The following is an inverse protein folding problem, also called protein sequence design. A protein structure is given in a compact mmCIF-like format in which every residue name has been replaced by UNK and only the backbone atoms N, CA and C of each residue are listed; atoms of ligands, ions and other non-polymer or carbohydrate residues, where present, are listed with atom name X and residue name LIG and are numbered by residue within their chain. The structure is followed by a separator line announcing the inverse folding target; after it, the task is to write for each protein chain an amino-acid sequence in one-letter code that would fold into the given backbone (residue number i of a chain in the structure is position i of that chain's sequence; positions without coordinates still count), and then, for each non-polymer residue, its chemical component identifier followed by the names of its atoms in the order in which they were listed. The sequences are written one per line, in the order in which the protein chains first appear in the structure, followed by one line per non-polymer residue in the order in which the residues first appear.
data_IF_384229439482
#
_entry.id   IF_384229439482
#
_cell.length_a   1.000
_cell.length_b   1.000
_cell.length_c   1.000
_cell.angle_alpha   90.00
_cell.angle_beta   90.00
_cell.angle_gamma   90.00
#
_symmetry.space_group_name_H-M   'P 1'
#
loop_
_entity.id
_entity.type
_entity.pdbx_description
1 polymer ?
#
# COMPACT_ATOMS: atom_id res chain seq x y z
N UNK A 1 14.48 13.99 -30.02
CA UNK A 1 15.56 13.15 -29.29
C UNK A 1 15.81 13.16 -27.55
N UNK A 2 15.07 12.43 -27.01
CA UNK A 2 14.70 11.17 -26.93
C UNK A 2 13.66 10.75 -25.96
N UNK A 3 12.85 9.55 -25.75
CA UNK A 3 11.81 9.65 -25.30
C UNK A 3 12.80 8.98 -24.22
N UNK A 4 12.06 8.50 -23.22
CA UNK A 4 11.86 7.76 -21.85
C UNK A 4 12.28 7.67 -20.76
N UNK A 5 11.66 8.32 -19.99
CA UNK A 5 11.29 8.06 -18.17
C UNK A 5 10.62 8.20 -17.31
N UNK A 6 9.50 8.09 -17.86
CA UNK A 6 7.93 7.95 -17.15
C UNK A 6 7.45 6.87 -16.60
N UNK A 7 8.25 5.92 -17.33
CA UNK A 7 7.93 4.32 -17.44
C UNK A 7 8.14 3.13 -16.43
N UNK A 8 8.95 3.85 -15.20
CA UNK A 8 9.29 2.94 -14.43
C UNK A 8 8.78 3.54 -12.77
N UNK A 9 7.58 4.14 -12.72
CA UNK A 9 7.22 4.76 -11.46
C UNK A 9 6.02 3.22 -11.13
N UNK A 10 4.86 2.87 -12.16
CA UNK A 10 4.23 1.80 -12.79
C UNK A 10 4.80 0.64 -11.95
N UNK A 11 5.80 0.27 -12.36
CA UNK A 11 6.23 -0.76 -12.25
C UNK A 11 7.09 -1.58 -11.26
N UNK A 12 7.42 -0.51 -10.44
CA UNK A 12 7.51 -0.71 -8.88
C UNK A 12 6.53 -1.02 -7.73
N UNK A 13 5.29 -0.07 -7.87
CA UNK A 13 4.13 0.03 -6.67
C UNK A 13 3.44 -1.46 -7.96
N UNK A 14 2.99 -1.79 -8.61
CA UNK A 14 2.52 -2.90 -10.04
C UNK A 14 3.33 -4.44 -9.01
N UNK A 15 4.59 -4.57 -8.86
CA UNK A 15 5.08 -5.74 -8.55
C UNK A 15 5.06 -5.81 -6.74
N UNK A 16 4.31 -4.92 -6.06
CA UNK A 16 4.54 -4.62 -4.65
C UNK A 16 2.98 -5.20 -4.64
N UNK A 17 2.03 -4.65 -4.93
CA UNK A 17 0.77 -5.20 -5.29
C UNK A 17 -0.07 -6.28 -6.08
N UNK A 18 1.06 -6.93 -6.94
CA UNK A 18 0.34 -7.80 -7.88
C UNK A 18 1.11 -9.10 -7.03
N UNK A 19 0.54 -9.83 -6.28
CA UNK A 19 0.66 -11.37 -6.13
C UNK A 19 -0.57 -11.89 -4.92
N UNK A 20 -1.53 -11.14 -4.54
CA UNK A 20 -2.44 -12.18 -3.46
C UNK A 20 -3.86 -11.97 -4.19
N UNK A 21 -4.41 -11.98 -5.30
CA UNK A 21 -5.21 -12.33 -5.93
C UNK A 21 -5.26 -12.66 -7.28
N UNK A 22 -4.98 -14.25 -7.63
CA UNK A 22 -5.75 -15.19 -8.38
C UNK A 22 -6.97 -15.84 -7.69
N UNK A 23 -7.97 -15.23 -8.41
CA UNK A 23 -9.01 -16.06 -8.30
C UNK A 23 -8.98 -16.39 -9.77
N UNK A 24 -9.04 -18.05 -9.80
CA UNK A 24 -10.00 -18.40 -11.48
C UNK A 24 -11.65 -18.49 -11.54
N UNK A 25 -12.47 -17.33 -11.79
CA UNK A 25 -13.59 -17.45 -11.58
C UNK A 25 -14.06 -19.34 -12.41
N UNK A 26 -14.40 -19.85 -12.18
CA UNK A 26 -14.39 -21.05 -12.77
C UNK A 26 -16.24 -20.98 -12.65
N UNK A 27 -17.15 -20.79 -14.14
CA UNK A 27 -18.56 -20.95 -13.37
C UNK A 27 -18.17 -22.57 -13.81
N UNK A 28 -19.39 -22.56 -12.39
CA UNK A 28 -20.64 -24.15 -12.96
C UNK A 28 -21.72 -23.57 -12.10
N UNK A 29 -22.71 -24.01 -12.48
CA UNK A 29 -24.11 -24.04 -12.20
C UNK A 29 -24.40 -24.66 -10.68
N UNK A 30 -25.19 -24.14 -9.67
CA UNK A 30 -26.45 -25.18 -9.45
C UNK A 30 -26.35 -25.42 -7.81
N UNK A 31 -27.20 -25.56 -6.44
CA UNK A 31 -27.06 -26.02 -5.72
C UNK A 31 -26.31 -26.10 -4.35
N UNK A 32 -26.91 -26.15 -3.40
CA UNK A 32 -26.89 -26.98 -1.99
C UNK A 32 -25.81 -25.98 -1.05
N UNK A 33 -26.19 -25.42 -0.06
CA UNK A 33 -26.13 -24.80 1.26
C UNK A 33 -24.74 -25.73 1.90
N UNK A 34 -24.16 -25.04 1.73
CA UNK A 34 -22.97 -25.05 3.26
C UNK A 34 -21.96 -23.56 3.54
N UNK A 35 -22.75 -22.72 4.55
CA UNK A 35 -21.94 -21.41 4.75
C UNK A 35 -20.21 -21.92 5.01
N UNK A 36 -20.12 -21.91 3.69
CA UNK A 36 -18.09 -21.46 3.91
C UNK A 36 -17.54 -20.01 4.42
N UNK A 37 -17.20 -20.20 5.76
CA UNK A 37 -16.76 -19.22 6.31
C UNK A 37 -15.76 -18.76 5.78
N UNK A 38 -15.85 -17.60 5.79
CA UNK A 38 -15.21 -16.41 4.84
C UNK A 38 -13.44 -16.43 5.93
N UNK A 39 -12.73 -16.53 4.92
CA UNK A 39 -11.32 -16.52 6.13
C UNK A 39 -11.38 -15.23 6.82
N UNK A 40 -10.70 -15.03 7.64
CA UNK A 40 -11.17 -13.61 8.38
C UNK A 40 -9.58 -12.73 7.80
N UNK A 41 -9.89 -11.35 7.51
CA UNK A 41 -9.40 -10.53 7.15
C UNK A 41 -8.26 -10.50 7.92
N UNK A 42 -6.71 -10.00 7.75
CA UNK A 42 -5.85 -9.97 8.51
C UNK A 42 -5.97 -9.12 9.55
N UNK A 43 -5.77 -9.47 11.19
CA UNK A 43 -5.99 -8.96 12.55
C UNK A 43 -5.66 -7.08 12.05
N UNK A 44 -6.37 -6.48 12.24
CA UNK A 44 -6.11 -5.03 12.16
C UNK A 44 -5.88 -4.27 13.47
N UNK A 45 -4.85 -3.77 14.06
CA UNK A 45 -4.13 -3.14 15.28
C UNK A 45 -4.76 -1.44 15.09
N UNK A 46 -5.47 -1.43 15.36
CA UNK A 46 -6.06 0.57 15.02
C UNK A 46 -5.28 1.53 16.75
N UNK A 47 -4.44 0.38 17.37
CA UNK A 47 -3.48 1.14 18.14
C UNK A 47 -2.50 2.04 17.56
N UNK A 48 -2.12 3.29 17.71
CA UNK A 48 -1.22 4.29 17.54
C UNK A 48 0.17 3.33 17.19
N UNK A 49 1.09 3.77 16.66
CA UNK A 49 2.71 3.32 16.31
C UNK A 49 3.17 3.71 17.43
N UNK A 50 4.84 3.52 17.21
CA UNK A 50 5.70 3.81 18.29
C UNK A 50 5.58 5.19 17.52
N UNK A 51 6.12 5.56 16.39
CA UNK A 51 6.59 6.78 16.06
C UNK A 51 5.50 7.42 15.10
N UNK A 52 4.42 6.32 14.19
CA UNK A 52 3.31 6.92 13.83
C UNK A 52 1.60 7.17 14.21
N UNK A 53 1.07 7.90 14.17
CA UNK A 53 -0.18 7.68 14.28
C UNK A 53 -1.17 7.50 13.03
N UNK A 54 -1.65 6.67 12.89
CA UNK A 54 -2.19 6.35 11.39
C UNK A 54 -3.81 7.33 11.34
N UNK A 55 -4.06 7.12 12.39
CA UNK A 55 -5.51 7.97 12.39
C UNK A 55 -5.11 9.87 12.65
N UNK A 56 -4.75 9.92 13.18
CA UNK A 56 -4.06 11.08 13.06
C UNK A 56 -3.47 11.30 11.54
N UNK A 57 -3.17 10.94 11.16
CA UNK A 57 -2.53 11.55 9.04
C UNK A 57 -3.84 11.08 8.72
N UNK A 58 -4.82 9.86 8.56
CA UNK A 58 -5.64 9.93 8.08
C UNK A 58 -6.80 11.21 8.30
N UNK A 59 -6.72 11.31 9.63
CA UNK A 59 -8.14 12.55 9.96
C UNK A 59 -7.45 13.93 9.01
N UNK A 60 -6.25 14.11 9.33
CA UNK A 60 -5.78 15.47 8.46
C UNK A 60 -5.64 15.33 7.19
N UNK A 61 -5.52 14.21 6.44
CA UNK A 61 -5.90 14.34 5.08
C UNK A 61 -6.91 14.52 4.49
N UNK A 62 -7.87 13.66 5.40
CA UNK A 62 -9.24 13.60 4.99
C UNK A 62 -9.42 14.78 5.26
N UNK A 63 -9.55 15.77 6.05
CA UNK A 63 -10.04 17.20 5.84
C UNK A 63 -9.15 18.00 5.24
N UNK A 64 -8.20 17.92 4.80
CA UNK A 64 -7.77 18.86 4.11
C UNK A 64 -7.81 18.52 2.76
N UNK A 65 -7.92 17.42 2.11
CA UNK A 65 -7.89 16.89 0.44
C UNK A 65 -9.31 16.31 0.26
N UNK A 66 -10.08 15.85 1.22
CA UNK A 66 -11.50 15.41 0.78
C UNK A 66 -12.27 16.25 1.62
N UNK A 67 -12.43 17.06 2.39
CA UNK A 67 -12.87 18.11 3.35
C UNK A 67 -14.14 17.21 4.24
N UNK A 68 -13.56 16.29 4.62
CA UNK A 68 -14.23 15.14 5.76
C UNK A 68 -15.16 14.86 5.08
N UNK A 69 -15.15 14.20 3.67
CA UNK A 69 -16.44 13.56 3.40
C UNK A 69 -15.73 12.06 3.60
N UNK A 70 -14.60 11.34 3.39
CA UNK A 70 -14.28 10.30 3.80
C UNK A 70 -14.84 9.45 5.09
N UNK A 71 -15.25 8.37 5.42
CA UNK A 71 -15.48 7.60 6.64
C UNK A 71 -14.91 6.35 6.14
N UNK A 72 -13.43 6.22 6.09
CA UNK A 72 -12.77 5.00 6.29
C UNK A 72 -12.07 4.52 7.46
N UNK A 73 -11.94 3.34 8.16
CA UNK A 73 -11.29 2.88 9.10
C UNK A 73 -9.70 3.45 8.43
N UNK A 74 -8.36 2.91 9.51
CA UNK A 74 -7.44 2.64 9.30
C UNK A 74 -6.52 2.06 10.35
N UNK A 75 -5.64 1.09 10.25
CA UNK A 75 -5.23 0.13 10.89
C UNK A 75 -3.89 -0.13 10.67
N UNK A 76 -2.76 -0.75 11.34
CA UNK A 76 -1.54 -1.37 11.24
C UNK A 76 -1.78 -2.91 10.66
N UNK A 77 -1.37 -3.64 9.90
CA UNK A 77 -0.95 -4.97 9.92
C UNK A 77 0.08 -5.59 9.40
N UNK A 78 -0.08 -6.81 9.76
CA UNK A 78 1.27 -7.59 9.75
C UNK A 78 2.38 -7.23 10.88
N UNK A 79 3.32 -8.04 10.57
CA UNK A 79 4.46 -8.11 11.69
C UNK A 79 5.54 -6.76 11.43
N UNK A 80 5.79 -6.43 12.96
CA UNK A 80 7.16 -5.16 12.80
C UNK A 80 8.25 -6.16 12.17
N UNK A 81 8.79 -7.29 11.96
CA UNK A 81 9.85 -8.19 11.40
C UNK A 81 9.57 -8.76 9.86
N UNK A 82 9.77 -8.05 9.04
CA UNK A 82 9.26 -9.23 7.62
C UNK A 82 10.51 -9.77 7.31
N UNK A 83 10.03 -11.19 7.12
CA UNK A 83 10.98 -11.93 6.67
C UNK A 83 12.07 -11.44 5.42
N UNK A 84 13.03 -11.45 5.49
CA UNK A 84 14.26 -11.32 4.79
C UNK A 84 13.70 -11.54 3.34
N UNK A 85 13.79 -10.73 2.09
CA UNK A 85 13.99 -11.45 0.91
C UNK A 85 12.62 -11.05 0.53
N UNK A 86 11.58 -10.72 1.28
CA UNK A 86 10.43 -10.82 0.69
C UNK A 86 9.40 -9.45 0.35
N UNK A 87 8.79 -9.18 -1.12
CA UNK A 87 8.27 -8.07 -1.25
C UNK A 87 6.95 -8.19 -0.19
N UNK A 88 6.93 -6.63 0.88
CA UNK A 88 5.91 -6.80 1.69
C UNK A 88 5.16 -5.38 0.80
N UNK A 89 4.12 -6.08 0.95
CA UNK A 89 2.52 -5.32 0.87
C UNK A 89 2.88 -3.95 1.94
N UNK A 90 3.12 -2.64 1.60
CA UNK A 90 3.21 -1.60 2.22
C UNK A 90 1.79 -1.33 2.50
N UNK A 91 0.95 -0.79 1.60
CA UNK A 91 -0.54 -0.52 1.95
C UNK A 91 -1.88 -1.70 1.38
N UNK A 92 -2.70 -1.22 1.55
CA UNK A 92 -4.03 -2.10 0.93
C UNK A 92 -5.20 -1.34 1.28
N UNK A 93 -6.17 -0.79 0.44
CA UNK A 93 -7.52 -0.44 0.64
C UNK A 93 -8.23 -2.26 0.71
N UNK A 94 -9.13 -1.60 1.12
CA UNK A 94 -10.36 -2.84 1.87
C UNK A 94 -11.95 -2.41 1.10
N UNK A 95 -12.53 -2.50 -0.13
CA UNK A 95 -13.75 -1.76 -0.78
C UNK A 95 -14.50 -2.41 0.22
N UNK A 96 -14.82 -3.82 0.45
CA UNK A 96 -16.23 -4.27 1.14
C UNK A 96 -15.88 -3.48 2.91
N UNK A 97 -15.03 -3.70 3.56
CA UNK A 97 -15.00 -2.96 4.64
C UNK A 97 -14.34 -1.30 5.18
N UNK A 98 -14.49 -0.96 4.05
CA UNK A 98 -13.91 0.71 4.29
C UNK A 98 -12.76 0.44 5.01
N UNK A 99 -11.84 -0.25 4.68
CA UNK A 99 -10.53 -0.50 5.39
C UNK A 99 -9.04 -0.27 5.05
N UNK A 100 -8.65 0.74 5.25
CA UNK A 100 -6.95 1.24 5.01
C UNK A 100 -6.43 0.60 5.99
N UNK A 101 -5.37 -0.44 5.36
CA UNK A 101 -4.14 -1.42 5.97
C UNK A 101 -2.94 -1.06 5.80
N UNK A 102 -1.97 -0.13 6.68
CA UNK A 102 -0.63 0.42 6.35
C UNK A 102 0.61 -1.51 7.15
N UNK A 103 1.27 -1.58 6.84
CA UNK A 103 1.72 -2.56 7.23
C UNK A 103 2.85 -1.94 8.47
N UNK A 104 3.01 -2.52 9.49
CA UNK A 104 3.55 -2.14 10.67
C UNK A 104 5.49 -2.38 10.35
N UNK A 105 5.84 -2.46 9.60
CA UNK A 105 7.33 -2.36 9.46
C UNK A 105 7.72 -1.05 8.80
N UNK A 106 6.45 -0.42 8.58
CA UNK A 106 6.74 1.09 8.32
C UNK A 106 6.81 2.37 9.49
N UNK A 107 6.73 1.94 10.48
CA UNK A 107 6.41 2.67 12.32
C UNK A 107 7.58 2.25 12.52
N UNK A 108 8.80 3.39 11.43
CA UNK A 108 10.07 3.65 12.14
C UNK A 108 10.47 4.60 11.43
N UNK A 109 11.90 5.64 12.21
CA UNK A 109 12.27 6.81 11.89
C UNK A 109 13.01 7.29 10.55
N UNK A 110 13.07 5.72 9.83
CA UNK A 110 13.55 5.76 8.65
C UNK A 110 12.86 5.89 7.60
N UNK A 111 11.35 5.99 7.98
CA UNK A 111 10.00 6.21 6.84
C UNK A 111 10.14 8.02 7.58
N UNK A 112 10.09 8.88 6.68
CA UNK A 112 9.81 10.44 6.87
C UNK A 112 7.99 10.25 6.77
N UNK A 113 7.64 11.50 7.70
CA UNK A 113 6.46 11.49 7.91
C UNK A 113 5.70 11.91 6.43
N UNK A 114 6.27 12.46 5.45
CA UNK A 114 5.80 13.00 4.51
C UNK A 114 5.67 11.65 3.36
N UNK A 115 5.74 10.48 3.42
CA UNK A 115 6.08 9.56 2.99
C UNK A 115 5.21 8.50 3.21
N UNK A 116 4.51 8.42 4.62
CA UNK A 116 3.39 7.68 5.24
C UNK A 116 2.95 8.64 5.35
N UNK A 117 2.38 9.81 4.99
CA UNK A 117 1.36 10.29 4.48
C UNK A 117 0.71 10.28 3.20
N UNK A 118 1.35 10.35 2.39
CA UNK A 118 1.70 9.84 1.34
C UNK A 118 1.20 8.00 0.69
N UNK A 119 1.78 7.43 1.48
CA UNK A 119 1.11 5.89 1.58
C UNK A 119 -0.09 5.93 1.58
N UNK A 120 -0.94 6.78 2.67
CA UNK A 120 -2.09 6.43 3.49
C UNK A 120 -3.06 7.59 2.26
N UNK A 121 -2.62 8.39 1.87
CA UNK A 121 -3.49 9.12 0.84
C UNK A 121 -3.30 8.00 -0.75
N UNK A 122 -2.62 7.44 -0.95
CA UNK A 122 -2.78 6.39 -2.24
C UNK A 122 -4.02 5.57 -1.64
N UNK A 123 -3.49 5.13 -0.74
CA UNK A 123 -5.05 4.08 -0.38
C UNK A 123 -6.34 4.78 0.32
N UNK A 124 -6.44 6.15 0.38
CA UNK A 124 -7.53 6.63 0.27
C UNK A 124 -8.14 6.76 -1.18
N UNK A 125 -6.70 7.18 -2.33
CA UNK A 125 -7.69 7.41 -3.68
C UNK A 125 -7.79 6.05 -3.98
N UNK A 126 -7.82 4.93 -3.72
CA UNK A 126 -8.24 3.99 -3.80
C UNK A 126 -9.96 3.58 -3.78
N UNK A 127 -10.61 4.64 -2.74
CA UNK A 127 -11.65 4.39 -2.03
C UNK A 127 -12.32 5.24 -3.17
N UNK A 128 -11.93 6.45 -3.52
CA UNK A 128 -12.77 7.33 -4.72
C UNK A 128 -12.48 6.95 -6.05
N UNK A 129 -11.56 6.11 -6.33
CA UNK A 129 -11.59 6.14 -7.87
C UNK A 129 -11.75 4.68 -7.96
N UNK A 130 -12.89 4.41 -8.65
CA UNK A 130 -13.43 2.93 -8.55
C UNK A 130 -12.27 2.23 -9.98
N UNK A 131 -11.87 0.50 -9.74
CA UNK A 131 -11.65 0.04 -10.40
C UNK A 131 -11.96 -0.24 -12.04
N UNK A 132 -11.14 -0.01 -12.74
CA UNK A 132 -10.70 0.27 -14.31
C UNK A 132 -10.72 -1.28 -14.77
N UNK A 133 -11.30 -1.91 -16.13
CA UNK A 133 -11.10 -3.19 -16.05
C UNK A 133 -10.79 -3.06 -17.60
N UNK A 134 -9.65 -4.04 -18.12
CA UNK A 134 -8.81 -4.27 -19.70
C UNK A 134 -10.55 -4.43 -20.46
N UNK A 135 -10.44 -4.73 -21.56
CA UNK A 135 -11.17 -5.25 -22.76
C UNK A 135 -11.19 -6.91 -22.66
N UNK A 136 -10.28 -7.74 -21.58
CA UNK A 136 -9.85 -9.02 -21.32
C UNK A 136 -10.27 -9.06 -19.99
N UNK A 137 -10.77 -8.23 -19.37
CA UNK A 137 -11.70 -8.38 -18.39
C UNK A 137 -10.96 -8.39 -16.76
N UNK A 138 -9.49 -7.66 -17.17
CA UNK A 138 -8.76 -7.86 -16.05
C UNK A 138 -8.61 -6.63 -15.38
N UNK A 139 -8.63 -6.35 -13.88
CA UNK A 139 -8.44 -5.59 -13.13
C UNK A 139 -7.58 -4.50 -13.25
N UNK A 140 -7.37 -3.20 -13.60
CA UNK A 140 -6.68 -2.34 -13.48
C UNK A 140 -6.61 -1.30 -12.53
N UNK A 141 -6.05 -0.90 -11.34
CA UNK A 141 -5.89 -0.31 -9.99
C UNK A 141 -5.45 0.71 -10.56
N UNK A 142 -4.46 0.92 -11.21
CA UNK A 142 -3.08 2.29 -11.26
C UNK A 142 -3.55 2.76 -12.68
N UNK A 143 -5.09 2.96 -12.73
CA UNK A 143 -5.16 3.64 -14.62
C UNK A 143 -5.13 4.82 -15.01
N UNK A 144 -5.23 5.41 -15.48
CA UNK A 144 -5.25 7.16 -15.93
C UNK A 144 -5.63 8.18 -14.72
N UNK A 145 -7.13 7.62 -14.64
CA UNK A 145 -7.63 8.20 -13.90
C UNK A 145 -7.19 8.65 -12.34
N UNK A 146 -6.45 6.92 -11.77
CA UNK A 146 -5.92 7.27 -10.36
C UNK A 146 -4.69 7.79 -10.32
N UNK A 147 -3.60 7.67 -11.47
CA UNK A 147 -2.75 8.74 -11.22
C UNK A 147 -2.96 10.27 -11.41
N UNK A 148 -4.03 10.61 -11.83
CA UNK A 148 -4.43 11.83 -11.98
C UNK A 148 -4.67 12.55 -10.53
N UNK A 149 -5.46 11.64 -9.55
CA UNK A 149 -5.99 11.76 -8.51
C UNK A 149 -4.29 11.49 -7.72
N UNK A 150 -3.56 10.71 -7.92
CA UNK A 150 -2.47 10.69 -6.91
C UNK A 150 -1.85 11.76 -6.97
N UNK A 151 -1.64 12.37 -8.22
CA UNK A 151 -0.72 13.20 -8.45
C UNK A 151 -1.27 14.58 -7.49
N UNK A 152 -2.39 14.82 -7.41
CA UNK A 152 -2.92 15.53 -6.31
C UNK A 152 -2.53 15.57 -4.95
N UNK A 153 -1.46 15.29 -4.70
CA UNK A 153 -0.87 15.15 -3.33
C UNK A 153 0.39 16.26 -3.73
N UNK A 154 0.22 17.02 -2.67
CA UNK A 154 0.73 18.30 -2.45
C UNK A 154 2.41 18.01 -2.47
N UNK A 155 3.13 16.40 -1.41
CA UNK A 155 4.35 16.10 -1.93
C UNK A 155 4.94 15.18 -2.58
N UNK A 156 3.69 15.07 -3.57
CA UNK A 156 3.52 13.90 -4.71
C UNK A 156 5.21 13.60 -5.25
N UNK A 157 6.14 14.40 -5.80
CA UNK A 157 6.97 14.28 -6.75
C UNK A 157 8.16 13.77 -5.62
N UNK A 158 8.08 14.40 -4.09
CA UNK A 158 8.67 14.16 -3.27
C UNK A 158 8.84 12.56 -2.39
N UNK A 159 7.71 12.30 -2.46
CA UNK A 159 7.43 10.98 -1.96
C UNK A 159 8.27 10.01 -2.97
N UNK A 160 7.40 10.49 -4.61
CA UNK A 160 8.02 9.39 -5.61
C UNK A 160 9.36 9.21 -6.02
N UNK A 161 9.78 10.32 -5.50
CA UNK A 161 11.69 10.77 -5.69
C UNK A 161 12.12 9.90 -4.42
N UNK A 162 11.77 9.98 -2.94
CA UNK A 162 12.09 9.41 -1.88
C UNK A 162 11.81 7.53 -1.94
N UNK A 163 10.63 7.18 -2.29
CA UNK A 163 10.66 5.90 -2.85
C UNK A 163 11.78 5.33 -3.94
N UNK A 164 12.13 5.85 -4.65
CA UNK A 164 12.72 5.34 -6.12
C UNK A 164 14.48 5.52 -5.41
N UNK A 165 14.83 6.27 -4.64
CA UNK A 165 15.73 6.22 -3.52
C UNK A 165 16.07 5.12 -2.51
N UNK A 166 14.85 4.86 -1.98
CA UNK A 166 14.54 4.25 -0.94
C UNK A 166 14.22 2.91 -0.42
N UNK A 167 14.12 2.52 -2.08
CA UNK A 167 13.25 0.97 -2.29
C UNK A 167 13.95 -0.04 -1.37
N UNK A 168 15.25 -0.03 -1.14
CA UNK A 168 15.77 -0.85 -0.49
C UNK A 168 15.31 -1.02 0.94
N UNK A 169 15.17 -0.18 1.45
CA UNK A 169 14.64 -0.13 3.00
C UNK A 169 12.62 -0.28 2.76
N UNK A 170 12.22 -0.24 2.11
CA UNK A 170 11.08 -0.95 1.32
C UNK A 170 10.77 -1.99 1.34
N UNK A 171 11.68 -2.91 0.94
CA UNK A 171 12.35 -4.55 1.15
C UNK A 171 12.70 -4.62 2.46
N UNK A 172 12.27 -5.75 2.71
CA UNK A 172 12.61 -6.62 3.44
C UNK A 172 14.67 -6.47 3.75
N UNK A 173 14.76 -5.67 5.33
CA UNK A 173 16.13 -5.23 5.09
C UNK A 173 17.13 -6.32 5.10
N UNK A 174 17.81 -5.95 3.82
CA UNK A 174 19.32 -6.70 4.03
C UNK A 174 20.32 -6.02 5.15
N UNK A 175 20.71 -6.79 6.70
CA UNK A 175 21.82 -6.13 7.11
C UNK A 175 22.43 -6.46 6.14
N UNK A 176 23.87 -5.51 5.86
CA UNK A 176 25.41 -5.71 5.76
C UNK A 176 25.86 -6.26 7.15
N UNK A 177 25.88 -7.62 6.77
CA UNK A 177 27.11 -8.05 7.99
C UNK A 177 27.98 -7.30 7.89
N UNK A 178 28.26 -6.20 8.51
CA UNK A 178 29.34 -5.61 8.53
C UNK A 178 30.81 -6.36 9.12
N UNK A 179 31.56 -6.85 8.29
CA UNK A 179 32.64 -7.48 9.30
C UNK A 179 33.31 -6.80 10.06
N UNK A 180 34.31 -7.14 10.83
CA UNK A 180 35.48 -6.93 11.91
C UNK A 180 34.83 -7.41 13.18
N UNK A 181 35.76 -8.25 13.84
CA UNK A 181 37.23 -7.81 14.09
C UNK A 181 38.08 -9.40 15.05
N UNK A 182 39.34 -8.91 14.30
CA UNK A 182 40.19 -10.55 14.80
C UNK A 182 40.45 -10.80 15.51
N UNK A 183 40.71 -11.92 15.81
CA UNK A 183 41.63 -12.91 16.43
C UNK A 183 43.01 -13.15 16.28
N UNK A 184 44.23 -12.51 17.18
CA UNK A 184 45.24 -12.88 17.77
C UNK A 184 45.76 -14.28 17.34
#
# INVERSE_FOLDING_TARGET
MVETVLHNFQRYLSKYLYRVFRFPCRKKTFLSSHRVLARPSFPVDYCPGKIYDLQEIYEELNAQLFQGALRLQIGWFGRKATRKGKSVVLGLFHENEQLIRIHRSLDRQEIPRFFMEYLVYHEMVHSVVPREYSLSGRSIFHGKKFKEYEQRFPLYDRAVAWEKANAYLLRGYKKRVGGGYGRA
#
